data_IF_982035506704
#
_entry.id   IF_982035506704
#
_cell.length_a   1.000
_cell.length_b   1.000
_cell.length_c   1.000
_cell.angle_alpha   90.00
_cell.angle_beta   90.00
_cell.angle_gamma   90.00
#
_symmetry.space_group_name_H-M   'P 1'
#
loop_
_entity.id
_entity.type
_entity.pdbx_description
1 polymer ?
#
# COMPACT_ATOMS: atom_id res chain seq x y z
N UNK A 1 17.85 -3.19 -7.71
CA UNK A 1 17.71 -2.58 -6.73
C UNK A 1 16.22 -2.09 -6.15
N UNK A 2 15.74 -2.92 -4.60
CA UNK A 2 14.36 -2.81 -4.72
C UNK A 2 14.14 -1.49 -3.88
N UNK A 3 13.41 -0.49 -4.51
CA UNK A 3 12.87 0.82 -3.84
C UNK A 3 12.44 0.69 -2.36
N UNK A 4 13.28 2.22 -1.94
CA UNK A 4 13.27 2.28 -0.23
C UNK A 4 11.82 2.24 0.30
N UNK A 5 10.80 2.12 -0.29
CA UNK A 5 9.02 2.04 0.66
C UNK A 5 9.20 -0.16 0.65
N UNK A 6 9.82 -0.53 0.08
CA UNK A 6 9.17 -1.95 -0.29
C UNK A 6 10.43 -2.71 1.02
N UNK A 7 11.65 -1.88 1.07
CA UNK A 7 12.48 -2.18 2.41
C UNK A 7 12.15 -1.77 3.61
N UNK A 8 11.59 -0.69 3.64
CA UNK A 8 10.56 -0.19 5.02
C UNK A 8 9.31 -1.36 5.54
N UNK A 9 8.90 -1.64 4.42
CA UNK A 9 7.63 -2.59 4.37
C UNK A 9 8.00 -4.00 5.30
N UNK A 10 9.54 -4.82 5.15
CA UNK A 10 10.02 -5.37 5.31
C UNK A 10 10.75 -5.34 7.06
N UNK A 11 11.07 -4.48 7.39
CA UNK A 11 12.06 -4.04 8.89
C UNK A 11 10.55 -3.67 9.87
N UNK A 12 10.15 -4.77 10.86
CA UNK A 12 9.49 -5.00 11.84
C UNK A 12 10.01 -3.77 12.89
N UNK A 13 10.96 -3.20 12.85
CA UNK A 13 11.41 -2.30 13.78
C UNK A 13 10.59 -0.67 13.85
N UNK A 14 10.29 -0.56 12.65
CA UNK A 14 9.47 0.30 12.24
C UNK A 14 7.74 0.49 11.34
N UNK A 15 7.06 0.94 12.16
CA UNK A 15 5.51 0.96 11.66
C UNK A 15 6.10 1.89 10.02
N UNK A 16 4.92 1.48 9.13
CA UNK A 16 4.51 2.24 7.97
C UNK A 16 3.08 2.14 8.06
N UNK A 17 3.21 3.95 7.69
CA UNK A 17 1.54 4.28 7.07
C UNK A 17 1.29 4.64 5.65
N UNK A 18 0.76 3.93 5.70
CA UNK A 18 -0.14 4.45 3.95
C UNK A 18 -1.85 4.50 4.68
N UNK A 19 -1.85 6.12 3.69
CA UNK A 19 -2.64 7.07 4.24
C UNK A 19 -3.58 6.33 3.00
N UNK A 20 -4.89 6.06 3.03
CA UNK A 20 -6.21 5.75 1.75
C UNK A 20 -7.00 6.92 1.28
N UNK A 21 -6.66 8.31 1.87
CA UNK A 21 -7.34 9.61 1.62
C UNK A 21 -7.28 10.42 0.14
N UNK A 22 -8.70 10.00 -0.18
CA UNK A 22 -8.44 10.31 -1.55
C UNK A 22 -7.92 9.02 -2.72
N UNK A 23 -8.20 7.73 -2.57
CA UNK A 23 -7.36 6.59 -2.80
C UNK A 23 -8.97 6.17 -3.09
N UNK A 24 -9.72 5.47 -4.19
CA UNK A 24 -10.12 4.26 -4.66
C UNK A 24 -9.10 3.05 -4.97
N UNK A 25 -8.46 2.58 -3.58
CA UNK A 25 -8.32 1.30 -3.82
C UNK A 25 -8.23 -0.12 -4.99
N UNK A 26 -9.49 -0.25 -5.12
CA UNK A 26 -9.97 -1.18 -5.76
C UNK A 26 -9.54 -0.52 -7.43
N UNK A 27 -10.14 0.84 -8.04
CA UNK A 27 -9.75 1.17 -9.09
C UNK A 27 -8.02 1.48 -9.41
N UNK A 28 -7.24 1.90 -8.29
CA UNK A 28 -5.84 1.54 -8.49
C UNK A 28 -5.36 0.26 -8.85
N UNK A 29 -5.99 -0.75 -8.35
CA UNK A 29 -5.30 -2.31 -8.22
C UNK A 29 -5.41 -2.25 -9.52
N UNK A 30 -6.71 -2.42 -9.95
CA UNK A 30 -7.22 -2.76 -11.41
C UNK A 30 -6.48 -1.90 -12.54
N UNK A 31 -6.22 -0.75 -12.48
CA UNK A 31 -5.42 -0.24 -13.42
C UNK A 31 -4.53 -0.65 -13.44
N UNK A 32 -3.64 -1.06 -12.58
CA UNK A 32 -2.13 -1.54 -12.83
C UNK A 32 -1.81 -2.67 -13.37
N UNK A 33 -3.33 -3.87 -13.32
CA UNK A 33 -3.69 -5.78 -13.69
C UNK A 33 -2.86 -5.19 -15.63
N UNK A 34 -3.23 -3.90 -16.19
CA UNK A 34 -2.71 -4.19 -17.59
C UNK A 34 -0.90 -3.21 -17.89
N UNK A 35 -0.74 -2.76 -17.01
CA UNK A 35 0.34 -2.21 -16.83
C UNK A 35 0.32 -0.80 -16.78
N UNK A 36 -0.88 0.09 -16.26
CA UNK A 36 -1.02 1.19 -16.17
C UNK A 36 -1.38 1.80 -15.12
N UNK A 37 -0.78 2.39 -14.54
CA UNK A 37 -0.61 2.99 -13.06
C UNK A 37 0.18 4.54 -12.70
N UNK A 38 0.07 5.03 -12.11
CA UNK A 38 1.07 5.97 -11.18
C UNK A 38 1.80 5.29 -10.06
N UNK A 39 2.80 5.87 -9.42
CA UNK A 39 3.62 5.40 -8.49
C UNK A 39 2.44 4.48 -7.39
N UNK A 40 1.92 5.43 -6.89
CA UNK A 40 0.87 4.65 -5.75
C UNK A 40 -0.11 3.63 -6.50
N UNK A 41 -0.54 3.15 -7.24
CA UNK A 41 -1.19 2.00 -8.03
C UNK A 41 -0.35 0.94 -8.08
N UNK A 42 0.73 1.07 -8.11
CA UNK A 42 2.25 -0.05 -8.09
C UNK A 42 2.37 -0.21 -6.97
N UNK A 43 2.42 0.75 -5.95
CA UNK A 43 2.57 0.29 -4.03
C UNK A 43 1.01 -0.65 -3.48
N UNK A 44 -0.08 -0.04 -4.20
CA UNK A 44 -0.98 -1.26 -3.86
C UNK A 44 -0.92 -2.36 -4.21
N UNK A 45 -0.47 -2.31 -5.16
CA UNK A 45 -0.86 -3.68 -5.94
C UNK A 45 0.33 -4.76 -5.12
N UNK A 46 2.04 -3.96 -4.77
CA UNK A 46 2.99 -4.56 -3.88
C UNK A 46 2.62 -4.77 -2.67
N UNK A 47 1.72 -3.88 -1.90
CA UNK A 47 0.92 -4.16 -0.96
C UNK A 47 -0.25 -5.43 -0.65
N UNK A 48 -0.99 -5.39 -1.66
CA UNK A 48 -2.08 -6.32 -1.97
C UNK A 48 -1.46 -7.69 -1.82
N UNK A 49 -0.40 -8.12 -2.55
CA UNK A 49 0.22 -9.12 -2.48
C UNK A 49 1.22 -9.36 -1.50
N UNK A 50 1.51 -8.86 -0.85
CA UNK A 50 2.19 -8.93 0.57
C UNK A 50 1.76 -9.15 1.78
N UNK A 51 2.19 -9.69 2.56
CA UNK A 51 1.91 -9.44 3.54
C UNK A 51 2.70 -8.80 4.84
N UNK A 52 2.39 -7.39 5.29
CA UNK A 52 3.08 -6.59 5.76
C UNK A 52 2.83 -6.49 7.23
N UNK A 53 3.70 -6.95 8.46
CA UNK A 53 3.02 -7.19 9.80
C UNK A 53 3.39 -5.64 10.27
N UNK A 54 4.02 -5.19 9.99
CA UNK A 54 4.35 -3.51 10.01
C UNK A 54 3.55 -2.21 9.24
N UNK A 55 2.42 -2.97 8.53
CA UNK A 55 1.47 -2.05 7.70
C UNK A 55 0.63 -1.42 8.32
N UNK A 56 0.19 -0.35 8.34
CA UNK A 56 -1.02 0.45 9.37
C UNK A 56 -1.64 1.00 8.27
N UNK A 57 -2.84 1.07 8.08
CA UNK A 57 -3.63 1.78 6.96
C UNK A 57 -4.58 3.21 7.79
N UNK A 58 -4.72 4.27 6.72
CA UNK A 58 -5.24 5.07 7.97
C UNK A 58 -5.76 5.92 6.33
N UNK A 59 -7.25 6.43 7.20
CA UNK A 59 -7.52 7.39 6.30
C UNK A 59 -8.22 8.75 7.29
N UNK A 60 -6.49 9.80 6.05
CA UNK A 60 -6.36 11.22 7.24
C UNK A 60 -5.93 10.27 8.52
N UNK A 61 -6.50 11.01 9.80
CA UNK A 61 -5.75 11.11 11.00
C UNK A 61 -5.94 9.28 11.68
N UNK A 62 -7.37 8.61 11.25
CA UNK A 62 -8.15 7.63 11.65
C UNK A 62 -7.13 6.71 11.15
N UNK A 63 -7.23 5.08 12.53
CA UNK A 63 -6.87 3.79 11.74
C UNK A 63 -7.90 3.28 10.82
N UNK A 64 -8.14 2.73 9.80
CA UNK A 64 -8.81 1.92 8.68
C UNK A 64 -8.56 0.61 9.00
N UNK A 65 -9.27 -0.61 8.40
CA UNK A 65 -9.09 -1.27 7.81
C UNK A 65 -8.35 -1.82 6.96
N UNK A 66 -7.66 -3.31 6.31
CA UNK A 66 -6.71 -3.88 5.88
C UNK A 66 -7.82 -4.21 4.48
N UNK A 67 -7.68 -2.82 3.43
CA UNK A 67 -8.74 -2.92 2.26
C UNK A 67 -8.84 -4.26 1.43
N UNK A 68 -7.59 -4.91 1.43
CA UNK A 68 -7.24 -6.34 0.93
C UNK A 68 -7.68 -7.76 1.36
N UNK A 69 -8.14 -7.38 2.95
CA UNK A 69 -8.62 -8.55 3.73
C UNK A 69 -10.33 -8.45 3.95
#
# INVERSE_FOLDING_TARGET
>A
MKSGVLQKLQDLAQRVFFNLEGIDVWSAVSRVAPGKGGATDWELLQIQKGDFVNLEFRQGVQRAGNPFR
#
